data_IF_476573195240
#
_entry.id   IF_476573195240
#
_cell.length_a   1.000
_cell.length_b   1.000
_cell.length_c   1.000
_cell.angle_alpha   90.00
_cell.angle_beta   90.00
_cell.angle_gamma   90.00
#
_symmetry.space_group_name_H-M   'P 1'
#
loop_
_entity.id
_entity.type
_entity.pdbx_description
1 polymer ?
#
# COMPACT_ATOMS: atom_id res chain seq x y z
N UNK A 1 55.57 19.84 9.81
CA UNK A 1 54.29 19.33 10.45
C UNK A 1 53.60 20.74 9.82
N UNK A 2 52.84 20.59 8.53
CA UNK A 2 51.90 21.23 8.07
C UNK A 2 51.24 21.10 6.75
N UNK A 3 50.57 19.32 7.27
CA UNK A 3 49.96 18.61 6.48
C UNK A 3 48.94 17.42 6.97
N UNK A 4 48.22 18.19 7.74
CA UNK A 4 47.23 17.54 8.62
C UNK A 4 46.15 17.83 8.57
N UNK A 5 45.13 19.02 7.74
CA UNK A 5 44.00 20.13 7.91
C UNK A 5 43.09 20.04 6.95
N UNK A 6 43.14 18.83 6.10
CA UNK A 6 42.53 19.41 4.82
C UNK A 6 41.33 18.35 4.39
N UNK A 7 41.28 17.34 5.12
CA UNK A 7 39.99 16.72 4.75
C UNK A 7 38.80 15.88 5.12
N UNK A 8 38.10 17.64 5.69
CA UNK A 8 36.90 17.03 6.85
C UNK A 8 35.60 18.03 5.79
N UNK A 9 36.08 18.16 4.66
CA UNK A 9 34.89 19.12 3.66
C UNK A 9 34.23 17.95 2.85
N UNK A 10 33.07 17.71 3.48
CA UNK A 10 31.49 17.48 2.92
C UNK A 10 31.30 15.93 2.56
N UNK A 11 30.56 15.32 3.42
CA UNK A 11 29.12 14.76 3.35
C UNK A 11 28.05 15.62 4.07
N UNK A 12 27.71 16.89 3.23
CA UNK A 12 26.43 17.87 3.25
C UNK A 12 25.43 16.73 2.66
N UNK A 13 25.06 16.12 3.93
CA UNK A 13 23.48 14.89 3.24
C UNK A 13 22.83 16.04 2.89
N UNK A 14 22.71 15.82 1.33
CA UNK A 14 21.05 16.47 0.93
C UNK A 14 20.14 15.62 1.59
N UNK A 15 19.50 16.17 2.48
CA UNK A 15 18.07 16.19 3.04
C UNK A 15 17.28 16.47 1.87
N UNK A 16 17.45 15.53 0.83
CA UNK A 16 16.45 15.97 -0.52
C UNK A 16 15.11 15.90 0.83
N UNK A 17 14.14 17.01 0.44
CA UNK A 17 13.20 17.17 0.72
C UNK A 17 12.38 15.72 0.06
N UNK A 18 11.92 14.44 0.88
CA UNK A 18 10.93 13.56 -0.18
C UNK A 18 9.79 14.55 -0.64
N UNK A 19 9.87 13.80 -1.60
CA UNK A 19 8.37 14.38 -2.57
C UNK A 19 7.50 13.92 -2.04
N UNK A 20 5.94 14.78 -1.73
CA UNK A 20 5.08 13.98 -1.05
C UNK A 20 4.62 12.96 -2.03
N UNK A 21 4.52 11.68 -1.58
CA UNK A 21 3.81 10.12 -2.05
C UNK A 21 2.74 10.86 -2.85
N UNK A 22 2.64 10.13 -4.29
CA UNK A 22 0.97 10.24 -4.49
C UNK A 22 0.53 8.96 -4.32
N UNK A 23 -0.50 9.25 -3.45
CA UNK A 23 -1.12 8.14 -3.41
C UNK A 23 -2.92 7.77 -4.16
N UNK A 24 -2.76 6.49 -4.79
CA UNK A 24 -3.80 5.77 -5.18
C UNK A 24 -4.53 4.77 -4.59
N UNK A 25 -5.67 5.02 -4.48
CA UNK A 25 -6.38 4.18 -4.18
C UNK A 25 -7.60 3.71 -5.08
N UNK A 26 -7.56 2.40 -4.84
CA UNK A 26 -8.36 1.60 -5.98
C UNK A 26 -9.23 0.59 -4.73
N UNK A 27 -10.95 0.74 -5.24
CA UNK A 27 -11.73 -0.22 -4.72
C UNK A 27 -12.43 -1.04 -5.07
N UNK A 28 -12.51 -2.40 -5.17
CA UNK A 28 -13.45 -3.03 -6.49
C UNK A 28 -14.96 -3.28 -5.05
N UNK A 29 -16.23 -3.49 -6.37
CA UNK A 29 -17.17 -3.29 -5.53
C UNK A 29 -18.08 -4.98 -5.42
N UNK A 30 -18.25 -5.72 -4.51
CA UNK A 30 -18.91 -6.82 -4.05
C UNK A 30 -18.15 -7.82 -4.58
N UNK A 31 -16.32 -7.34 -4.06
CA UNK A 31 -15.35 -8.41 -4.01
C UNK A 31 -15.26 -9.02 -2.55
N UNK A 32 -15.72 -10.20 -2.73
CA UNK A 32 -15.34 -11.56 -1.89
C UNK A 32 -14.12 -11.85 -1.70
N UNK A 33 -13.92 -12.38 -0.44
CA UNK A 33 -12.31 -12.83 -0.08
C UNK A 33 -12.18 -13.77 -0.72
N UNK A 34 -12.48 -14.93 -0.93
CA UNK A 34 -11.64 -15.56 -2.29
C UNK A 34 -12.03 -15.40 -4.15
N UNK A 35 -12.21 -13.85 -4.66
CA UNK A 35 -12.22 -13.81 -6.04
C UNK A 35 -10.65 -13.55 -6.19
N UNK A 36 -9.94 -11.94 -5.17
CA UNK A 36 -8.64 -12.36 -5.88
C UNK A 36 -7.66 -13.61 -5.59
N UNK A 37 -6.88 -13.63 -6.48
CA UNK A 37 -5.53 -15.04 -6.42
C UNK A 37 -4.82 -15.22 -5.32
N UNK A 38 -4.04 -14.04 -4.82
CA UNK A 38 -3.78 -13.66 -3.60
C UNK A 38 -3.97 -14.75 -2.33
N UNK A 39 -5.69 -14.13 -2.10
CA UNK A 39 -6.33 -15.38 -1.18
C UNK A 39 -6.65 -16.56 -1.15
N UNK A 40 -7.41 -17.02 -2.18
CA UNK A 40 -7.84 -18.25 -2.61
C UNK A 40 -6.52 -19.23 -2.45
N UNK A 41 -4.95 -18.44 -3.44
CA UNK A 41 -4.09 -19.08 -3.73
C UNK A 41 -4.60 -21.13 -4.66
N UNK A 42 -5.04 -20.42 -5.66
CA UNK A 42 -5.43 -22.22 -6.49
C UNK A 42 -6.59 -22.60 -5.86
N UNK A 43 -7.65 -22.52 -4.45
CA UNK A 43 -8.56 -23.09 -4.63
C UNK A 43 -9.79 -22.40 -5.05
N UNK A 44 -9.72 -21.48 -6.06
CA UNK A 44 -10.93 -21.04 -6.72
C UNK A 44 -10.44 -20.81 -8.53
N UNK A 45 -11.30 -20.67 -9.33
CA UNK A 45 -10.85 -20.18 -10.72
C UNK A 45 -10.84 -18.72 -11.01
N UNK A 46 -9.56 -18.17 -11.16
CA UNK A 46 -9.63 -17.05 -11.63
C UNK A 46 -8.42 -16.75 -11.35
N UNK A 47 -7.47 -16.11 -11.98
CA UNK A 47 -6.45 -15.17 -12.04
C UNK A 47 -6.14 -13.55 -11.95
N UNK A 48 -5.50 -12.89 -10.64
CA UNK A 48 -5.46 -11.64 -10.16
C UNK A 48 -3.92 -11.07 -10.77
N UNK A 49 -3.16 -11.69 -11.53
CA UNK A 49 -1.93 -11.39 -11.95
C UNK A 49 -1.03 -9.81 -11.17
N UNK A 50 -1.85 -8.75 -11.19
CA UNK A 50 -1.70 -7.22 -11.40
C UNK A 50 -2.25 -7.21 -10.00
N UNK A 51 -2.91 -8.05 -9.18
CA UNK A 51 -3.18 -7.71 -7.88
C UNK A 51 -2.55 -8.27 -6.55
N UNK A 52 -2.27 -9.49 -7.57
CA UNK A 52 -0.86 -10.61 -7.05
C UNK A 52 0.58 -9.85 -6.63
N UNK A 53 0.89 -9.35 -7.47
CA UNK A 53 2.01 -8.16 -7.53
C UNK A 53 2.10 -6.96 -6.61
N UNK A 54 1.07 -6.28 -6.82
CA UNK A 54 0.84 -5.44 -5.56
C UNK A 54 1.47 -5.92 -3.99
N UNK A 55 0.03 -7.31 -4.08
CA UNK A 55 0.03 -7.28 -2.25
C UNK A 55 1.85 -8.47 -2.33
N UNK A 56 2.57 -9.10 -3.47
CA UNK A 56 3.46 -9.78 -3.19
C UNK A 56 5.20 -8.48 -3.19
N UNK A 57 4.44 -7.65 -3.70
CA UNK A 57 5.53 -6.43 -4.00
C UNK A 57 5.91 -5.58 -2.42
N UNK A 58 4.49 -5.36 -1.70
CA UNK A 58 4.24 -4.68 -0.88
C UNK A 58 3.93 -5.37 0.55
N UNK A 59 2.28 -5.20 0.94
CA UNK A 59 1.58 -5.62 1.64
C UNK A 59 0.45 -6.57 1.85
N UNK A 60 0.29 -7.59 2.34
CA UNK A 60 -1.62 -8.02 2.08
C UNK A 60 -1.98 -8.35 3.84
N UNK A 61 -3.32 -7.99 3.64
CA UNK A 61 -3.81 -8.37 4.90
C UNK A 61 -5.01 -8.75 5.01
N UNK A 62 -4.17 -10.05 6.07
CA UNK A 62 -5.21 -11.50 6.00
C UNK A 62 -6.55 -11.33 7.31
N UNK A 63 -6.82 -10.13 7.66
CA UNK A 63 -7.52 -9.54 8.54
C UNK A 63 -8.29 -8.24 8.24
N UNK A 64 -9.57 -8.05 7.72
CA UNK A 64 -10.30 -7.23 7.99
C UNK A 64 -11.68 -7.14 7.69
N UNK A 65 -12.58 -5.67 8.35
CA UNK A 65 -13.71 -5.85 7.76
C UNK A 65 -14.38 -4.69 7.42
N UNK A 66 -15.55 -4.81 6.60
CA UNK A 66 -16.44 -4.27 5.84
C UNK A 66 -17.94 -4.03 6.48
N UNK A 67 -18.43 -3.42 5.70
CA UNK A 67 -20.08 -2.79 5.90
C UNK A 67 -20.99 -3.96 4.81
N UNK A 68 -21.68 -4.34 5.31
CA UNK A 68 -22.41 -5.57 4.19
C UNK A 68 -23.25 -4.25 2.92
N UNK A 69 -23.00 -3.04 2.94
CA UNK A 69 -23.66 -2.31 2.54
C UNK A 69 -22.92 -1.44 1.31
N UNK A 70 -23.00 -1.64 -0.08
CA UNK A 70 -21.69 -0.67 -0.57
C UNK A 70 -21.84 1.25 -0.06
N UNK A 71 -23.14 1.42 -0.09
CA UNK A 71 -23.40 3.05 0.66
C UNK A 71 -22.70 2.97 2.14
N UNK A 72 -22.95 2.44 3.03
CA UNK A 72 -22.17 1.88 3.85
C UNK A 72 -20.87 2.63 4.24
N UNK A 73 -20.74 1.07 3.59
CA UNK A 73 -18.41 0.91 3.56
C UNK A 73 -18.31 2.14 2.77
N UNK A 74 -18.54 2.61 1.58
CA UNK A 74 -18.08 3.51 1.10
C UNK A 74 -17.77 4.78 1.74
N UNK A 75 -19.05 5.40 2.35
CA UNK A 75 -19.52 6.55 3.80
C UNK A 75 -18.59 6.32 4.20
N UNK A 76 -17.86 4.97 5.43
CA UNK A 76 -17.38 4.90 6.39
C UNK A 76 -15.69 5.13 5.86
N UNK A 77 -15.31 4.79 4.73
CA UNK A 77 -14.04 4.77 4.18
C UNK A 77 -13.82 6.34 3.89
N UNK A 78 -14.72 7.31 3.29
CA UNK A 78 -14.31 8.16 2.87
C UNK A 78 -14.61 9.52 4.34
N UNK A 79 -15.28 9.05 5.09
CA UNK A 79 -15.34 9.84 6.35
C UNK A 79 -14.57 9.90 7.64
N UNK A 80 -14.04 8.31 7.43
CA UNK A 80 -13.58 7.44 8.65
C UNK A 80 -14.30 7.36 9.61
N UNK A 81 -15.61 7.53 9.62
CA UNK A 81 -16.86 7.55 10.81
C UNK A 81 -17.59 5.85 10.71
N UNK A 82 -17.86 5.53 11.92
CA UNK A 82 -18.60 3.95 11.72
C UNK A 82 -19.97 4.78 11.39
N UNK A 83 -20.82 3.67 10.20
CA UNK A 83 -22.14 4.34 10.02
C UNK A 83 -23.54 4.32 11.80
#
# INVERSE_FOLDING_TARGET
MALLAALALGTASAFAASAKPNILFIMGDDIGWMQPSIYHQGLMVGETPNIDRIGKEGARFMTYYAEQSCTAGRNAFFTGMHP
#
